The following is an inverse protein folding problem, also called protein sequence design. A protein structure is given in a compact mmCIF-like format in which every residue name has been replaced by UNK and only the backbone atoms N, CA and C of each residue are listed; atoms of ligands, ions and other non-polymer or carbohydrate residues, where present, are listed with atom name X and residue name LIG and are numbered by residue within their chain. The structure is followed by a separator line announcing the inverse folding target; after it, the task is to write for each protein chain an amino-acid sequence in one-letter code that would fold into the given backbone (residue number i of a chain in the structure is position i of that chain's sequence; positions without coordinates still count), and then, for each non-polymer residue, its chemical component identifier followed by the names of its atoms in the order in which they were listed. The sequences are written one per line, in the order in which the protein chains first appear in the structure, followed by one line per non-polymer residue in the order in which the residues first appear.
data_IF_767122030370
#
_entry.id   IF_767122030370
#
_cell.length_a   1.000
_cell.length_b   1.000
_cell.length_c   1.000
_cell.angle_alpha   90.00
_cell.angle_beta   90.00
_cell.angle_gamma   90.00
#
_symmetry.space_group_name_H-M   'P 1'
#
loop_
_entity.id
_entity.type
_entity.pdbx_description
1 polymer ?
#
# COMPACT_ATOMS: atom_id res chain seq x y z
N UNK A 1 12.28 65.84 -50.45
CA UNK A 1 11.11 65.68 -49.06
C UNK A 1 11.21 65.01 -48.48
N UNK A 2 10.68 65.29 -47.25
CA UNK A 2 10.82 65.19 -45.82
C UNK A 2 9.54 65.71 -45.47
N UNK A 3 8.99 64.58 -44.30
CA UNK A 3 8.90 64.37 -42.92
C UNK A 3 8.66 63.21 -42.13
N UNK A 4 9.38 63.05 -40.89
CA UNK A 4 8.39 62.72 -39.96
C UNK A 4 8.52 61.33 -39.93
N UNK A 5 8.55 60.38 -38.75
CA UNK A 5 8.67 60.77 -37.10
C UNK A 5 9.20 59.61 -36.39
N UNK A 6 9.37 60.25 -34.49
CA UNK A 6 9.71 59.66 -33.77
C UNK A 6 8.85 58.91 -32.95
N UNK A 7 9.16 58.39 -31.81
CA UNK A 7 9.72 57.31 -31.51
C UNK A 7 8.73 55.96 -31.38
N UNK A 8 8.55 54.97 -30.16
CA UNK A 8 9.28 54.34 -29.24
C UNK A 8 9.54 53.12 -29.03
N UNK A 9 9.92 51.82 -28.58
CA UNK A 9 10.23 50.50 -28.34
C UNK A 9 9.99 49.47 -27.56
N UNK A 10 9.49 48.63 -28.20
CA UNK A 10 8.98 47.46 -27.21
C UNK A 10 9.42 45.90 -27.69
N UNK A 11 10.32 45.21 -27.42
CA UNK A 11 10.52 44.04 -27.12
C UNK A 11 9.19 43.39 -26.97
N UNK A 12 8.96 41.58 -27.81
CA UNK A 12 8.22 41.03 -27.33
C UNK A 12 9.25 39.53 -28.35
N UNK A 13 9.55 38.83 -27.69
CA UNK A 13 10.19 37.92 -26.74
C UNK A 13 10.71 36.61 -28.61
N UNK A 14 11.55 36.53 -28.42
CA UNK A 14 11.74 34.99 -29.16
C UNK A 14 10.92 33.94 -27.86
N UNK A 15 9.73 33.06 -28.71
CA UNK A 15 9.34 32.13 -28.02
C UNK A 15 8.97 30.99 -29.30
N UNK A 16 10.02 29.86 -28.71
CA UNK A 16 10.04 28.70 -30.16
C UNK A 16 8.29 28.21 -29.62
N UNK A 17 8.27 27.43 -30.50
CA UNK A 17 6.70 27.02 -30.83
C UNK A 17 6.90 25.78 -29.07
N UNK A 18 5.93 25.29 -28.46
CA UNK A 18 5.54 25.07 -27.18
C UNK A 18 5.77 23.37 -27.33
N UNK A 19 6.42 22.97 -26.60
CA UNK A 19 6.85 21.30 -27.06
C UNK A 19 5.49 20.61 -26.49
N UNK A 20 4.72 20.24 -27.82
CA UNK A 20 3.51 19.19 -27.06
C UNK A 20 3.72 18.75 -26.17
N UNK A 21 2.67 18.69 -25.28
CA UNK A 21 3.07 17.59 -23.84
C UNK A 21 3.04 16.10 -24.49
N UNK A 22 3.81 15.27 -23.60
CA UNK A 22 3.80 14.07 -24.22
C UNK A 22 3.18 13.48 -23.30
N UNK A 23 2.25 12.80 -23.44
CA UNK A 23 0.90 11.95 -22.87
C UNK A 23 1.45 10.54 -22.33
N UNK A 24 2.82 11.41 -20.94
CA UNK A 24 2.88 10.47 -19.83
C UNK A 24 1.94 10.11 -18.89
N UNK A 25 0.88 10.04 -19.00
CA UNK A 25 -0.33 9.49 -18.26
C UNK A 25 -0.63 8.18 -18.02
N UNK A 26 -0.32 7.16 -18.75
CA UNK A 26 -0.20 6.02 -18.95
C UNK A 26 0.77 5.03 -17.78
N UNK A 27 1.96 5.69 -17.78
CA UNK A 27 3.09 5.02 -17.34
C UNK A 27 3.53 5.68 -15.51
N UNK A 28 3.34 7.08 -14.96
CA UNK A 28 2.98 7.26 -13.57
C UNK A 28 1.85 6.87 -12.81
N UNK A 29 0.57 6.85 -13.59
CA UNK A 29 -0.59 6.07 -12.82
C UNK A 29 -0.62 4.39 -12.41
N UNK A 30 -0.09 3.48 -13.43
CA UNK A 30 0.16 2.15 -13.28
C UNK A 30 0.93 2.47 -11.90
N UNK A 31 2.33 2.95 -11.61
CA UNK A 31 3.25 3.22 -10.97
C UNK A 31 2.52 3.49 -9.02
N UNK A 32 1.88 4.72 -9.69
CA UNK A 32 1.17 5.49 -8.32
C UNK A 32 0.16 4.30 -7.61
N UNK A 33 -1.06 3.93 -8.86
CA UNK A 33 -1.63 2.56 -8.16
C UNK A 33 -1.02 2.03 -6.83
N UNK A 34 0.06 0.99 -7.43
CA UNK A 34 0.75 0.35 -7.10
C UNK A 34 1.51 0.63 -5.55
N UNK A 35 1.98 1.97 -5.15
CA UNK A 35 2.32 2.49 -4.17
C UNK A 35 1.29 2.58 -3.38
N UNK A 36 -0.07 3.38 -4.11
CA UNK A 36 -0.64 3.08 -2.93
C UNK A 36 -1.39 1.97 -2.52
N UNK A 37 -1.75 1.52 -3.01
CA UNK A 37 -2.04 -0.14 -2.76
C UNK A 37 -1.01 -0.77 -1.59
N UNK A 38 -0.04 -0.45 -1.97
CA UNK A 38 1.40 -0.89 -0.94
C UNK A 38 0.99 -0.06 0.55
N UNK A 39 1.09 1.33 0.24
CA UNK A 39 0.51 1.97 1.32
C UNK A 39 -0.71 1.80 2.11
N UNK A 40 -1.74 1.47 1.34
CA UNK A 40 -3.20 1.64 1.88
C UNK A 40 -2.96 -0.20 3.11
N UNK A 41 -2.49 -1.00 1.76
CA UNK A 41 -2.08 -2.49 2.47
C UNK A 41 -1.55 -2.85 3.53
N UNK A 42 -0.52 -1.76 4.14
CA UNK A 42 0.37 -1.75 5.08
C UNK A 42 -0.64 -1.26 6.15
N UNK A 43 -1.41 -0.05 5.79
CA UNK A 43 -2.16 0.76 7.18
C UNK A 43 -2.87 0.06 7.60
N UNK A 44 -3.91 -0.70 6.68
CA UNK A 44 -4.56 -1.44 7.02
C UNK A 44 -4.52 -3.34 7.87
N UNK A 45 -3.67 -3.36 7.24
CA UNK A 45 -2.42 -4.46 7.87
C UNK A 45 -2.10 -3.81 9.84
N UNK A 46 -1.42 -2.79 9.71
CA UNK A 46 -1.39 -2.44 11.24
C UNK A 46 -2.58 -1.70 11.89
N UNK A 47 -3.58 -1.14 11.18
CA UNK A 47 -4.73 -0.48 12.16
C UNK A 47 -5.29 -2.04 12.66
N UNK A 48 -5.34 -2.95 11.85
CA UNK A 48 -6.04 -4.60 12.11
C UNK A 48 -5.26 -4.56 13.29
N UNK A 49 -3.93 -5.33 13.21
CA UNK A 49 -2.87 -5.55 14.10
C UNK A 49 -3.14 -5.02 15.42
N UNK A 50 -2.96 -3.57 15.12
CA UNK A 50 -2.87 -2.82 16.74
C UNK A 50 -3.90 -3.02 17.54
N UNK A 51 -4.95 -3.76 16.66
CA UNK A 51 -6.50 -3.33 17.07
C UNK A 51 -6.66 -4.72 18.41
N UNK A 52 -5.96 -5.64 17.30
CA UNK A 52 -5.56 -7.47 18.39
C UNK A 52 -4.65 -6.68 19.43
N UNK A 53 -3.99 -6.48 18.51
CA UNK A 53 -2.83 -6.16 20.10
C UNK A 53 -3.78 -5.51 21.18
N UNK A 54 -4.35 -4.79 21.36
CA UNK A 54 -4.53 -3.81 22.06
C UNK A 54 -6.17 -4.65 22.98
N UNK A 55 -6.50 -5.47 22.16
CA UNK A 55 -7.78 -6.73 22.45
C UNK A 55 -6.66 -8.00 23.41
N UNK A 56 -5.79 -8.04 23.28
CA UNK A 56 -4.42 -8.78 24.19
C UNK A 56 -4.29 -7.89 25.87
N UNK A 57 -4.06 -7.12 24.97
CA UNK A 57 -3.28 -6.04 26.77
C UNK A 57 -4.22 -5.56 27.32
N UNK A 58 -5.15 -5.02 26.50
CA UNK A 58 -6.81 -4.34 27.52
C UNK A 58 -7.29 -5.26 27.99
N UNK A 59 -7.34 -6.55 27.68
CA UNK A 59 -8.64 -7.41 28.13
C UNK A 59 -10.01 -7.83 27.40
N UNK A 60 -10.29 -6.49 26.28
CA UNK A 60 -11.12 -6.05 26.42
C UNK A 60 -11.76 -7.21 24.70
N UNK A 61 -13.32 -7.97 24.44
CA UNK A 61 -13.50 -8.60 23.36
C UNK A 61 -13.81 -7.65 22.42
N UNK A 62 -12.90 -7.15 21.74
CA UNK A 62 -12.89 -6.79 20.08
C UNK A 62 -13.66 -7.66 19.54
N UNK A 63 -14.67 -7.81 18.57
CA UNK A 63 -15.35 -8.48 17.23
C UNK A 63 -13.99 -8.50 16.17
N UNK A 64 -14.93 -9.47 15.24
CA UNK A 64 -14.04 -9.91 14.19
C UNK A 64 -13.73 -8.89 13.05
N UNK A 65 -14.04 -7.57 13.19
CA UNK A 65 -13.97 -6.54 12.18
C UNK A 65 -12.36 -6.18 12.02
N UNK A 66 -11.50 -5.93 13.50
CA UNK A 66 -9.99 -5.95 12.96
C UNK A 66 -9.59 -7.68 12.45
N UNK A 67 -9.97 -8.45 12.43
CA UNK A 67 -9.50 -9.41 11.64
C UNK A 67 -9.76 -9.08 10.09
N UNK A 68 -11.00 -8.75 9.99
CA UNK A 68 -11.17 -8.43 8.33
C UNK A 68 -10.52 -7.18 7.59
N UNK A 69 -9.88 -6.28 8.93
CA UNK A 69 -9.33 -5.26 8.43
C UNK A 69 -7.42 -5.68 8.50
N UNK A 70 -7.41 -6.61 8.43
CA UNK A 70 -5.84 -7.44 8.44
C UNK A 70 -5.59 -8.22 7.10
N UNK A 71 -6.94 -8.68 7.34
CA UNK A 71 -6.95 -9.47 5.94
C UNK A 71 -7.00 -9.35 4.83
N UNK A 72 -7.92 -8.09 4.99
CA UNK A 72 -8.19 -7.53 3.52
C UNK A 72 -6.90 -6.36 3.22
N UNK A 73 -5.88 -5.45 4.24
CA UNK A 73 -5.21 -4.99 4.05
C UNK A 73 -4.04 -5.86 3.82
N UNK A 74 -3.82 -7.12 4.19
CA UNK A 74 -2.78 -8.43 3.48
C UNK A 74 -3.21 -8.99 2.00
N UNK A 75 -4.64 -8.65 1.93
CA UNK A 75 -4.84 -8.92 0.31
C UNK A 75 -4.60 -7.86 -0.74
N UNK A 76 -4.84 -6.95 -0.16
CA UNK A 76 -4.83 -5.81 -0.94
C UNK A 76 -3.45 -4.98 -1.24
N UNK A 77 -2.47 -5.43 0.26
CA UNK A 77 -0.51 -5.14 -0.27
C UNK A 77 -0.69 -6.18 -1.16
N UNK A 78 -0.90 -7.66 -0.66
CA UNK A 78 -0.05 -8.78 -1.64
C UNK A 78 -0.51 -8.57 -3.36
N UNK A 79 -1.39 -7.46 -3.29
CA UNK A 79 -1.87 -7.47 -4.92
C UNK A 79 -0.50 -6.31 -5.24
N UNK A 80 -0.54 -5.67 -4.20
CA UNK A 80 0.37 -4.72 -5.06
C UNK A 80 2.15 -5.11 -4.90
N UNK A 81 2.35 -5.95 -3.55
CA UNK A 81 3.50 -6.20 -3.65
C UNK A 81 3.96 -7.18 -4.13
N UNK A 82 3.40 -8.18 -4.53
CA UNK A 82 3.88 -9.67 -5.05
C UNK A 82 3.36 -9.20 -6.60
N UNK A 83 5.01 -9.15 -7.48
CA UNK A 83 4.84 -9.53 -8.86
C UNK A 83 4.73 -10.97 -9.66
N UNK A 84 5.28 -11.64 -8.41
CA UNK A 84 4.79 -13.26 -9.04
C UNK A 84 3.67 -13.58 -8.92
N UNK A 85 2.71 -13.97 -9.75
CA UNK A 85 1.36 -14.43 -9.97
C UNK A 85 0.96 -15.60 -8.67
N UNK A 86 1.38 -16.78 -9.20
CA UNK A 86 1.39 -17.54 -8.33
C UNK A 86 1.64 -17.68 -6.90
N UNK A 87 2.42 -16.60 -5.97
CA UNK A 87 2.48 -15.95 -4.56
C UNK A 87 1.33 -14.81 -4.34
N UNK A 88 1.15 -14.20 -5.15
CA UNK A 88 0.28 -13.50 -5.25
C UNK A 88 -1.24 -13.81 -4.97
N UNK A 89 -1.78 -14.48 -5.80
CA UNK A 89 -2.81 -15.18 -6.03
C UNK A 89 -3.02 -16.34 -4.77
N UNK A 90 -2.25 -16.82 -4.47
CA UNK A 90 -1.72 -17.79 -3.66
C UNK A 90 -1.83 -17.08 -1.89
N UNK A 91 -1.34 -16.27 -1.70
CA UNK A 91 -1.19 -14.95 -0.64
C UNK A 91 -2.74 -14.55 -0.36
N UNK A 92 -3.26 -14.08 -1.44
CA UNK A 92 -5.00 -13.24 -1.35
C UNK A 92 -5.76 -14.13 -1.10
N UNK A 93 -5.72 -15.58 -1.54
CA UNK A 93 -6.45 -16.69 -1.52
C UNK A 93 -6.82 -17.20 -0.14
N UNK A 94 -5.44 -17.22 0.20
CA UNK A 94 -5.38 -17.63 1.86
C UNK A 94 -5.73 -16.43 2.64
N UNK A 95 -5.38 -15.47 2.46
CA UNK A 95 -6.07 -14.07 3.78
C UNK A 95 -7.54 -14.14 3.55
N UNK A 96 -8.09 -14.37 2.21
CA UNK A 96 -9.81 -14.33 1.99
C UNK A 96 -10.52 -15.93 2.72
N UNK A 97 -9.50 -16.76 2.40
CA UNK A 97 -10.22 -18.02 3.33
C UNK A 97 -9.85 -17.89 4.92
N UNK A 98 -9.00 -17.09 5.26
CA UNK A 98 -8.83 -17.02 6.36
C UNK A 98 -9.63 -15.94 6.91
N UNK A 99 -9.98 -14.80 6.54
CA UNK A 99 -11.01 -13.90 7.21
C UNK A 99 -12.40 -14.94 6.66
N UNK A 100 -13.18 -15.26 5.70
CA UNK A 100 -14.26 -16.03 5.58
C UNK A 100 -14.41 -17.14 6.53
N UNK A 101 -13.45 -18.02 7.07
CA UNK A 101 -13.61 -18.50 7.78
C UNK A 101 -13.58 -18.47 8.91
N UNK A 102 -13.08 -17.17 9.73
CA UNK A 102 -13.35 -16.35 10.74
C UNK A 102 -14.51 -15.67 11.27
N UNK A 103 -15.05 -15.25 9.77
CA UNK A 103 -16.75 -14.87 9.65
C UNK A 103 -17.41 -15.68 10.04
N UNK A 104 -17.67 -16.80 9.25
CA UNK A 104 -18.15 -17.81 9.58
C UNK A 104 -18.31 -18.49 11.12
N UNK A 105 -16.70 -18.94 11.52
CA UNK A 105 -17.10 -18.97 12.95
C UNK A 105 -17.61 -18.16 14.20
N UNK A 106 -17.86 -16.65 13.79
CA UNK A 106 -18.55 -15.53 13.87
C UNK A 106 -17.67 -14.85 15.79
N UNK A 107 -17.35 -16.32 16.21
CA UNK A 107 -17.06 -16.08 17.82
C UNK A 107 -15.56 -16.05 17.84
N UNK A 108 -14.70 -14.76 18.26
CA UNK A 108 -13.32 -14.63 18.64
C UNK A 108 -12.69 -15.02 19.13
N UNK A 109 -12.72 -16.57 19.85
CA UNK A 109 -12.30 -16.97 20.89
C UNK A 109 -10.88 -16.74 21.12
N UNK A 110 -10.26 -16.70 22.18
CA UNK A 110 -9.07 -15.50 22.51
C UNK A 110 -7.83 -16.44 21.98
N UNK A 111 -7.58 -17.54 21.69
CA UNK A 111 -7.06 -18.40 20.56
C UNK A 111 -6.71 -17.70 19.12
N UNK A 112 -7.42 -17.36 18.51
CA UNK A 112 -7.07 -16.71 17.20
C UNK A 112 -6.92 -15.61 17.31
N UNK A 113 -6.81 -14.36 18.69
CA UNK A 113 -6.23 -13.58 19.02
C UNK A 113 -4.56 -13.86 18.71
N UNK A 114 -4.28 -14.55 19.95
CA UNK A 114 -3.04 -15.34 20.38
C UNK A 114 -2.39 -15.68 19.00
N UNK A 115 -2.75 -16.33 18.23
CA UNK A 115 -2.58 -17.42 16.94
C UNK A 115 -1.77 -16.03 15.97
N UNK A 116 -2.83 -14.98 15.78
CA UNK A 116 -2.56 -14.21 14.82
C UNK A 116 -1.25 -13.03 15.59
N UNK A 117 -1.30 -13.13 16.73
CA UNK A 117 -0.44 -12.28 17.09
C UNK A 117 0.87 -13.15 17.22
N UNK A 118 1.22 -14.34 17.60
CA UNK A 118 2.31 -15.07 17.50
C UNK A 118 2.63 -15.16 15.84
N UNK A 119 2.04 -15.32 15.02
CA UNK A 119 2.01 -15.44 13.37
C UNK A 119 2.35 -14.15 12.81
N UNK A 120 1.91 -12.61 12.97
CA UNK A 120 2.84 -11.81 12.97
C UNK A 120 4.15 -11.38 13.30
N UNK A 121 4.44 -12.04 14.94
CA UNK A 121 5.48 -11.78 15.31
C UNK A 121 6.55 -12.53 14.57
N UNK A 122 5.90 -13.72 14.30
CA UNK A 122 7.33 -14.83 13.53
C UNK A 122 7.76 -14.23 12.09
N UNK A 123 6.41 -14.06 11.62
CA UNK A 123 6.56 -13.14 10.16
C UNK A 123 7.35 -11.38 10.23
N UNK A 124 7.35 -11.04 11.02
CA UNK A 124 8.13 -9.95 11.51
C UNK A 124 9.40 -10.13 11.81
N UNK A 125 10.10 -11.22 12.57
CA UNK A 125 10.92 -12.06 12.80
C UNK A 125 11.76 -12.18 12.36
N UNK A 126 10.98 -12.97 10.76
CA UNK A 126 11.50 -13.85 10.10
C UNK A 126 12.35 -12.76 8.82
N UNK A 127 11.28 -11.78 8.24
CA UNK A 127 11.83 -10.70 7.69
C UNK A 127 13.17 -9.47 8.22
N UNK A 128 12.83 -9.68 9.45
CA UNK A 128 14.00 -8.75 9.89
C UNK A 128 15.40 -9.75 10.57
N UNK A 129 15.12 -11.03 10.39
CA UNK A 129 16.48 -11.62 10.38
C UNK A 129 17.03 -12.78 9.17
N UNK A 130 16.09 -12.58 8.32
CA UNK A 130 16.45 -13.16 6.86
C UNK A 130 16.80 -12.29 6.15
N UNK A 131 16.21 -11.29 5.83
CA UNK A 131 16.91 -10.21 5.31
C UNK A 131 18.24 -9.15 5.90
N UNK A 132 18.47 -9.91 6.65
CA UNK A 132 19.86 -8.83 6.97
C UNK A 132 21.05 -9.66 6.06
N UNK A 133 21.42 -9.36 5.03
CA UNK A 133 22.35 -9.66 4.38
C UNK A 133 22.56 -9.26 2.54
N UNK A 134 22.57 -7.86 2.07
CA UNK A 134 23.43 -7.57 1.12
C UNK A 134 24.42 -6.47 1.67
N UNK A 135 25.07 -6.15 2.49
CA UNK A 135 26.51 -5.64 1.77
C UNK A 135 26.74 -5.27 0.47
N UNK A 136 26.30 -3.84 -0.28
CA UNK A 136 26.86 -3.73 -1.66
C UNK A 136 28.29 -3.77 -1.55
N UNK A 137 28.94 -5.02 -2.49
CA UNK A 137 30.65 -4.66 -2.96
C UNK A 137 30.47 -5.16 -4.40
#
# INVERSE_FOLDING_TARGET
MAPSDLPPPHNESLAPPRPTEPEEQGTGNEHQIHVIGLMVGTALMFIGFLNVFLSISGGFEINIVPFLIYFGGLAIWANAAIETPTFRYGVMTLAITLALGLFQYGEVLFWHKQVLFWVTIIIVMYFMFVEPKKPTT
#
